data_IF_260843009297
#
_entry.id   IF_260843009297
#
_cell.length_a   1.000
_cell.length_b   1.000
_cell.length_c   1.000
_cell.angle_alpha   90.00
_cell.angle_beta   90.00
_cell.angle_gamma   90.00
#
_symmetry.space_group_name_H-M   'P 1'
#
loop_
_entity.id
_entity.type
_entity.pdbx_description
1 polymer ?
#
# COMPACT_ATOMS: atom_id res chain seq x y z
N UNK A 1 -3.13 36.22 18.82
CA UNK A 1 -2.60 34.91 19.40
C UNK A 1 -3.33 33.65 18.79
N UNK A 2 -2.91 33.28 17.94
CA UNK A 2 -3.53 31.98 17.62
C UNK A 2 -2.49 30.90 18.37
N UNK A 3 -3.64 29.94 18.94
CA UNK A 3 -3.14 28.93 19.51
C UNK A 3 -2.71 27.62 18.70
N UNK A 4 -1.40 27.21 18.71
CA UNK A 4 -0.76 26.39 17.85
C UNK A 4 -1.57 24.81 18.15
N UNK A 5 -1.99 23.74 17.68
CA UNK A 5 -2.67 22.97 18.06
C UNK A 5 -1.72 22.04 18.75
N UNK A 6 -1.68 21.47 19.79
CA UNK A 6 -1.06 19.94 20.75
C UNK A 6 -1.23 18.96 19.54
N UNK A 7 0.01 18.07 19.68
CA UNK A 7 0.23 16.74 18.80
C UNK A 7 -0.63 15.45 19.94
N UNK A 8 -1.36 15.55 19.94
CA UNK A 8 -2.21 14.37 20.56
C UNK A 8 -3.48 14.27 20.81
N UNK A 9 -4.39 15.14 19.91
CA UNK A 9 -5.91 14.59 19.77
C UNK A 9 -6.23 14.04 18.57
N UNK A 10 -5.57 12.95 18.08
CA UNK A 10 -6.75 12.37 16.95
C UNK A 10 -7.99 12.31 17.75
N UNK A 11 -9.16 12.80 17.05
CA UNK A 11 -10.54 13.67 17.34
C UNK A 11 -11.11 12.49 16.57
N UNK A 12 -11.68 11.66 17.08
CA UNK A 12 -12.38 10.15 17.40
C UNK A 12 -13.98 10.70 16.41
N UNK A 13 -13.49 11.20 14.80
CA UNK A 13 -14.36 11.38 14.36
C UNK A 13 -15.56 10.64 14.72
N UNK A 14 -16.86 11.07 14.40
CA UNK A 14 -17.98 9.81 14.08
C UNK A 14 -17.81 9.49 13.09
N UNK A 15 -17.59 8.55 12.72
CA UNK A 15 -17.48 7.79 11.39
C UNK A 15 -18.86 7.90 10.56
N UNK A 16 -18.99 8.88 9.87
CA UNK A 16 -20.01 8.84 8.71
C UNK A 16 -18.69 8.06 7.73
N UNK A 17 -19.65 6.58 6.99
CA UNK A 17 -18.73 5.80 6.14
C UNK A 17 -18.54 6.78 4.91
N UNK A 18 -17.58 6.46 4.51
CA UNK A 18 -17.14 7.23 3.35
C UNK A 18 -17.95 6.39 2.04
N UNK A 19 -19.32 6.81 1.88
CA UNK A 19 -20.13 6.67 0.59
C UNK A 19 -19.10 6.29 -0.82
N UNK A 20 -18.54 5.94 -1.43
CA UNK A 20 -17.72 5.82 -2.55
C UNK A 20 -18.73 5.09 -3.67
N UNK A 21 -19.23 6.53 -5.19
CA UNK A 21 -19.74 6.11 -5.81
C UNK A 21 -19.36 4.66 -6.77
N UNK A 22 -20.46 4.19 -7.05
CA UNK A 22 -19.96 2.61 -8.29
C UNK A 22 -19.18 3.46 -9.19
N UNK A 23 -20.00 4.64 -10.02
CA UNK A 23 -19.35 5.29 -11.29
C UNK A 23 -16.93 5.23 -11.16
N UNK A 24 -16.84 5.23 -9.56
CA UNK A 24 -15.55 5.39 -9.16
C UNK A 24 -15.16 4.07 -9.80
N UNK A 25 -15.13 2.72 -9.78
CA UNK A 25 -14.74 1.99 -9.82
C UNK A 25 -15.45 1.09 -11.40
N UNK A 26 -15.73 2.06 -12.17
CA UNK A 26 -15.88 2.06 -14.02
C UNK A 26 -15.58 3.22 -14.37
N UNK A 27 -14.59 3.50 -14.06
CA UNK A 27 -14.32 5.14 -14.83
C UNK A 27 -13.77 4.35 -16.49
N UNK A 28 -13.87 5.74 -17.48
CA UNK A 28 -13.85 4.57 -18.87
C UNK A 28 -12.22 5.26 -19.24
N UNK A 29 -12.04 4.61 -20.47
CA UNK A 29 -10.62 4.56 -20.77
C UNK A 29 -9.73 5.98 -21.11
N UNK A 30 -10.85 7.03 -21.54
CA UNK A 30 -10.59 8.58 -21.60
C UNK A 30 -10.36 9.24 -20.14
N UNK A 31 -11.00 8.57 -18.89
CA UNK A 31 -11.56 9.23 -17.69
C UNK A 31 -9.97 8.51 -16.80
N UNK A 32 -10.00 7.58 -17.12
CA UNK A 32 -8.29 6.79 -17.04
C UNK A 32 -6.84 7.62 -17.14
N UNK A 33 -7.03 7.80 -18.59
CA UNK A 33 -5.71 8.45 -19.18
C UNK A 33 -5.80 9.87 -18.61
N UNK A 34 -6.70 10.70 -18.26
CA UNK A 34 -6.76 12.21 -17.65
C UNK A 34 -6.15 11.97 -16.08
N UNK A 35 -6.94 10.93 -15.44
CA UNK A 35 -6.13 10.91 -14.03
C UNK A 35 -4.63 10.46 -14.03
N UNK A 36 -3.88 9.80 -14.71
CA UNK A 36 -2.86 9.13 -14.77
C UNK A 36 -1.70 10.10 -15.38
N UNK A 37 -2.55 10.87 -16.22
CA UNK A 37 -1.74 12.11 -17.00
C UNK A 37 -1.82 13.77 -15.45
N UNK A 38 -3.04 13.52 -15.27
CA UNK A 38 -3.18 14.78 -13.86
C UNK A 38 -2.02 14.05 -13.13
N UNK A 39 -1.67 13.03 -12.60
CA UNK A 39 -1.06 12.63 -11.40
C UNK A 39 0.22 12.02 -11.92
N UNK A 40 0.61 12.28 -13.31
CA UNK A 40 2.22 12.48 -13.82
C UNK A 40 2.50 13.77 -13.48
N UNK A 41 2.07 14.70 -14.18
CA UNK A 41 2.25 16.67 -14.21
C UNK A 41 2.32 16.89 -12.96
N UNK A 42 1.17 16.72 -12.27
CA UNK A 42 1.70 17.15 -10.79
C UNK A 42 2.94 16.40 -9.85
N UNK A 43 2.98 15.05 -10.46
CA UNK A 43 4.54 14.83 -9.84
C UNK A 43 5.63 15.16 -10.97
N UNK A 44 5.75 15.71 -12.24
CA UNK A 44 6.90 15.84 -13.11
C UNK A 44 8.13 17.29 -11.95
N UNK A 45 6.97 18.01 -11.16
CA UNK A 45 8.27 19.11 -10.39
C UNK A 45 9.39 18.92 -9.63
N UNK A 46 9.26 17.23 -9.60
CA UNK A 46 9.61 16.63 -8.68
C UNK A 46 10.77 15.76 -8.67
N UNK A 47 10.30 15.37 -10.04
CA UNK A 47 11.15 14.93 -10.56
C UNK A 47 12.52 15.45 -10.55
N UNK A 48 12.67 16.58 -10.96
CA UNK A 48 13.60 18.02 -11.12
C UNK A 48 14.39 18.02 -9.95
N UNK A 49 13.63 17.30 -9.10
CA UNK A 49 14.28 17.81 -7.54
C UNK A 49 14.80 16.88 -7.15
N UNK A 50 14.85 15.68 -7.88
CA UNK A 50 15.59 13.88 -7.53
C UNK A 50 16.72 13.60 -7.88
N UNK A 51 17.51 13.19 -6.55
CA UNK A 51 18.85 13.53 -7.09
C UNK A 51 19.77 12.85 -8.13
N UNK A 52 20.64 13.75 -8.51
CA UNK A 52 21.61 13.37 -9.45
C UNK A 52 21.68 11.81 -10.13
N UNK A 53 21.26 10.93 -10.46
CA UNK A 53 21.34 8.90 -10.43
C UNK A 53 20.09 8.48 -10.36
N UNK A 54 19.43 9.61 -9.74
CA UNK A 54 17.60 8.72 -9.22
C UNK A 54 17.22 8.38 -10.14
N UNK A 55 16.61 6.76 -10.48
CA UNK A 55 15.77 6.55 -11.27
C UNK A 55 15.02 6.76 -12.25
N UNK A 56 14.04 8.19 -11.87
CA UNK A 56 13.30 9.01 -12.04
C UNK A 56 12.24 8.24 -11.69
N UNK A 57 11.36 7.51 -11.19
CA UNK A 57 10.72 6.36 -10.07
C UNK A 57 10.13 6.77 -8.78
N UNK A 58 8.89 7.52 -8.71
CA UNK A 58 8.30 8.03 -7.54
C UNK A 58 7.19 7.46 -6.87
N UNK A 59 7.10 7.27 -5.40
CA UNK A 59 6.02 6.61 -5.32
C UNK A 59 5.21 7.67 -4.41
N UNK A 60 3.14 7.74 -4.68
CA UNK A 60 2.78 8.55 -4.07
C UNK A 60 1.79 7.76 -3.04
N UNK A 61 1.48 8.39 -2.14
CA UNK A 61 -0.04 7.90 -0.73
C UNK A 61 -0.86 8.92 -1.37
N UNK A 62 -1.78 7.81 -1.68
CA UNK A 62 -3.46 8.52 -1.97
C UNK A 62 -4.38 8.38 -1.37
N UNK A 63 -5.27 9.28 -0.23
CA UNK A 63 -6.34 9.61 0.39
C UNK A 63 -7.27 8.88 -0.24
N UNK A 64 -8.40 8.10 0.59
CA UNK A 64 -9.48 7.62 -0.12
C UNK A 64 -10.63 8.28 -1.13
N UNK A 65 -10.15 9.27 -0.61
CA UNK A 65 -11.60 10.29 -0.88
C UNK A 65 -10.65 11.69 -1.79
N UNK A 66 -9.53 11.50 -2.44
CA UNK A 66 -8.82 12.32 -3.32
C UNK A 66 -9.05 11.72 -4.84
N UNK A 67 -9.51 12.27 -5.76
CA UNK A 67 -9.46 12.27 -6.96
C UNK A 67 -8.67 10.71 -7.95
N UNK A 68 -7.78 10.91 -7.39
CA UNK A 68 -6.74 9.77 -7.98
C UNK A 68 -6.98 8.60 -7.26
N UNK A 69 -7.58 8.15 -6.42
CA UNK A 69 -7.63 7.29 -5.57
C UNK A 69 -8.57 6.56 -6.82
N UNK A 70 -9.79 7.02 -7.44
CA UNK A 70 -10.70 6.87 -8.36
C UNK A 70 -9.48 5.91 -9.56
N UNK A 71 -8.73 6.56 -9.54
CA UNK A 71 -7.92 5.52 -10.61
C UNK A 71 -7.46 3.50 -10.45
N UNK A 72 -7.20 3.99 -8.75
CA UNK A 72 -6.91 2.66 -7.99
C UNK A 72 -8.16 1.50 -8.21
N UNK A 73 -8.99 2.45 -7.79
CA UNK A 73 -10.75 1.62 -8.01
C UNK A 73 -10.69 0.51 -9.16
N UNK A 74 -10.42 1.39 -10.02
CA UNK A 74 -10.88 1.17 -11.66
C UNK A 74 -10.17 0.09 -12.10
N UNK A 75 -8.72 0.31 -12.07
CA UNK A 75 -7.90 -0.72 -12.21
C UNK A 75 -7.87 -1.97 -11.31
N UNK A 76 -8.43 -2.12 -9.90
CA UNK A 76 -8.65 -3.40 -9.38
C UNK A 76 -10.00 -4.01 -9.82
N UNK A 77 -10.63 -3.27 -10.07
CA UNK A 77 -12.26 -3.77 -11.02
C UNK A 77 -11.60 -4.71 -12.48
N UNK A 78 -11.03 -3.92 -12.91
CA UNK A 78 -10.34 -4.27 -14.29
C UNK A 78 -9.75 -5.64 -14.07
N UNK A 79 -8.70 -5.89 -13.13
CA UNK A 79 -8.06 -6.66 -12.89
C UNK A 79 -8.26 -8.40 -12.50
N UNK A 80 -9.52 -8.03 -11.99
CA UNK A 80 -10.48 -9.11 -11.25
C UNK A 80 -11.23 -9.41 -12.18
N UNK A 81 -11.64 -8.14 -13.35
CA UNK A 81 -13.06 -8.83 -14.04
C UNK A 81 -12.20 -9.98 -15.45
N UNK A 82 -10.98 -9.15 -15.78
CA UNK A 82 -9.67 -9.81 -16.43
C UNK A 82 -9.87 -11.22 -15.92
N UNK A 83 -9.65 -11.54 -14.79
CA UNK A 83 -9.39 -12.55 -14.33
C UNK A 83 -10.72 -14.07 -14.57
N UNK A 84 -11.43 -13.30 -14.88
CA UNK A 84 -12.88 -13.98 -14.86
C UNK A 84 -13.75 -13.95 -13.72
N UNK A 85 -13.05 -13.45 -12.79
CA UNK A 85 -14.05 -13.47 -11.15
C UNK A 85 -15.03 -12.53 -11.51
N UNK A 86 -16.06 -12.86 -11.04
CA UNK A 86 -17.19 -12.15 -10.64
C UNK A 86 -17.48 -11.55 -9.69
N UNK A 87 -16.44 -10.71 -9.05
CA UNK A 87 -16.09 -10.23 -8.04
C UNK A 87 -16.64 -8.29 -8.19
N UNK A 88 -17.64 -8.32 -7.22
CA UNK A 88 -18.09 -6.77 -7.68
C UNK A 88 -17.17 -5.99 -6.45
N UNK A 89 -16.25 -5.42 -6.86
CA UNK A 89 -14.68 -4.68 -5.75
C UNK A 89 -16.02 -3.31 -4.91
N UNK A 90 -16.89 -2.91 -5.81
CA UNK A 90 -17.21 -1.41 -5.44
C UNK A 90 -18.02 -2.02 -3.57
N UNK A 91 -18.77 -3.26 -3.49
CA UNK A 91 -19.74 -3.82 -2.87
C UNK A 91 -18.58 -4.95 -1.92
N UNK A 92 -17.29 -5.18 -2.44
CA UNK A 92 -16.39 -6.08 -1.46
C UNK A 92 -15.43 -4.92 -1.04
N UNK A 93 -15.39 -3.86 -1.26
CA UNK A 93 -14.34 -2.95 -1.08
C UNK A 93 -14.78 -2.09 0.07
N UNK A 94 -16.23 -1.76 0.01
CA UNK A 94 -17.03 -0.64 0.66
C UNK A 94 -17.18 -0.94 2.50
N UNK A 95 -16.45 -1.35 2.81
CA UNK A 95 -16.24 -1.20 4.08
C UNK A 95 -15.00 -1.27 4.46
N UNK A 96 -13.67 -1.41 3.64
CA UNK A 96 -12.68 -1.07 4.38
C UNK A 96 -12.14 0.35 3.88
N UNK A 97 -13.38 1.14 2.47
CA UNK A 97 -12.66 2.33 1.82
C UNK A 97 -12.51 3.66 2.94
N UNK A 98 -13.10 3.72 4.30
CA UNK A 98 -12.64 5.02 4.72
C UNK A 98 -11.31 5.04 5.82
N UNK A 99 -11.08 3.03 6.13
CA UNK A 99 -9.42 3.08 6.26
C UNK A 99 -8.83 2.87 5.38
N UNK A 100 -8.81 3.19 4.08
CA UNK A 100 -7.85 2.42 3.13
C UNK A 100 -7.33 3.65 2.48
N UNK A 101 -5.82 3.69 1.83
CA UNK A 101 -5.16 4.53 1.04
C UNK A 101 -4.52 3.79 -0.29
N UNK A 102 -4.85 4.39 -1.61
CA UNK A 102 -4.05 4.05 -2.35
C UNK A 102 -1.93 4.60 -2.53
N UNK A 103 -1.66 3.70 -2.64
CA UNK A 103 0.02 4.06 -3.02
C UNK A 103 0.72 3.52 -4.16
N UNK A 104 0.41 4.13 -5.34
CA UNK A 104 0.93 4.42 -6.57
C UNK A 104 2.37 4.47 -6.28
N UNK A 105 3.20 3.73 -7.42
CA UNK A 105 4.68 3.88 -8.21
C UNK A 105 4.39 4.14 -9.67
N UNK A 106 4.95 5.64 -9.90
CA UNK A 106 4.96 6.05 -10.99
C UNK A 106 6.41 6.33 -11.53
N UNK A 107 6.30 6.30 -12.55
CA UNK A 107 8.06 6.34 -13.61
C UNK A 107 7.66 7.38 -14.41
N UNK A 108 8.58 8.51 -13.90
CA UNK A 108 8.56 9.93 -14.99
C UNK A 108 9.91 9.91 -15.92
N UNK A 109 10.69 9.19 -15.83
CA UNK A 109 11.63 8.98 -16.94
C UNK A 109 11.19 9.32 -18.05
N UNK A 110 11.81 10.00 -18.96
CA UNK A 110 11.63 10.74 -20.33
C UNK A 110 11.05 9.35 -21.29
N UNK A 111 9.74 10.12 -21.89
CA UNK A 111 9.32 8.83 -23.19
C UNK A 111 8.62 7.67 -22.11
N UNK A 112 8.70 7.72 -20.42
CA UNK A 112 7.85 6.25 -19.98
C UNK A 112 6.94 7.22 -18.71
N UNK A 113 6.89 8.16 -18.78
CA UNK A 113 5.74 8.74 -18.21
C UNK A 113 4.10 7.77 -17.70
N UNK A 114 4.02 7.45 -16.64
CA UNK A 114 2.98 6.35 -16.63
C UNK A 114 2.84 6.21 -14.64
N UNK A 115 1.61 5.72 -14.85
CA UNK A 115 1.44 4.97 -13.23
C UNK A 115 1.78 3.23 -13.77
N UNK A 116 2.91 3.10 -13.18
CA UNK A 116 3.51 1.87 -12.82
C UNK A 116 2.62 0.70 -12.35
N UNK A 117 2.58 1.23 -10.52
CA UNK A 117 1.82 0.23 -9.95
C UNK A 117 0.94 0.86 -8.92
N UNK A 118 -0.15 0.42 -8.50
CA UNK A 118 -1.61 0.77 -7.62
C UNK A 118 -1.64 -0.14 -6.64
N UNK A 119 -1.24 0.30 -5.35
CA UNK A 119 -1.57 -0.69 -4.51
C UNK A 119 -2.88 0.05 -3.49
N UNK A 120 -3.48 -0.83 -3.21
CA UNK A 120 -4.08 -0.86 -1.59
C UNK A 120 -4.03 -1.22 -0.29
N UNK A 121 -3.78 -0.08 0.18
CA UNK A 121 -3.69 -0.18 1.88
C UNK A 121 -4.61 0.07 2.74
N UNK A 122 -4.91 -0.94 3.65
CA UNK A 122 -6.20 -1.30 4.58
C UNK A 122 -5.80 -1.42 6.15
N UNK A 123 -5.76 -0.21 6.83
CA UNK A 123 -5.66 -0.32 8.21
C UNK A 123 -6.32 -0.89 9.25
N UNK A 124 -5.87 -1.51 9.78
CA UNK A 124 -6.76 -2.52 10.98
C UNK A 124 -7.71 -1.71 11.42
N UNK A 125 -9.19 -2.47 12.07
CA UNK A 125 -9.78 -1.70 12.72
C UNK A 125 -9.23 -1.99 14.44
N UNK A 126 -10.25 -0.87 14.69
CA UNK A 126 -9.65 -0.62 16.91
C UNK A 126 -10.56 -1.18 17.10
N UNK A 127 -9.20 -1.49 18.26
CA UNK A 127 -10.01 -2.64 19.63
C UNK A 127 -11.46 -2.54 19.44
N UNK A 128 -11.84 -1.06 20.16
CA UNK A 128 -13.63 -1.40 20.18
C UNK A 128 -14.50 -1.62 19.23
N UNK A 129 -14.00 -1.81 17.76
CA UNK A 129 -14.97 -1.79 16.64
C UNK A 129 -14.56 -3.62 16.53
N UNK A 130 -13.90 -4.33 17.15
CA UNK A 130 -13.70 -5.73 16.85
C UNK A 130 -14.61 -6.01 18.13
N UNK A 131 -14.16 -5.58 19.35
CA UNK A 131 -15.32 -5.67 20.42
C UNK A 131 -16.76 -6.05 19.95
N UNK A 132 -17.25 -4.93 18.92
CA UNK A 132 -18.24 -5.21 18.48
C UNK A 132 -18.73 -6.00 17.45
N UNK A 133 -17.60 -7.00 17.05
CA UNK A 133 -17.93 -7.59 15.73
C UNK A 133 -17.91 -7.52 14.57
N UNK A 134 -16.65 -6.56 14.43
CA UNK A 134 -16.51 -6.11 12.75
C UNK A 134 -15.39 -6.85 12.82
N UNK A 135 -14.95 -7.23 11.60
CA UNK A 135 -13.71 -7.88 10.72
C UNK A 135 -12.33 -6.76 11.25
N UNK A 136 -11.58 -7.65 11.46
CA UNK A 136 -10.18 -6.86 11.60
C UNK A 136 -9.68 -6.12 10.47
N UNK A 137 -10.10 -6.55 8.77
CA UNK A 137 -9.25 -5.38 8.07
C UNK A 137 -7.91 -6.03 7.81
N UNK A 138 -7.67 -7.36 7.79
CA UNK A 138 -6.48 -7.99 7.61
C UNK A 138 -7.04 -9.11 6.85
N UNK A 139 -7.00 -8.87 5.71
CA UNK A 139 -7.63 -10.27 4.52
C UNK A 139 -6.66 -11.27 4.98
N UNK A 140 -5.35 -11.74 4.81
CA UNK A 140 -5.01 -12.90 4.90
C UNK A 140 -5.29 -13.56 6.97
N UNK A 141 -5.71 -12.67 7.91
CA UNK A 141 -6.29 -13.06 9.07
C UNK A 141 -7.77 -13.36 9.15
N UNK A 142 -8.60 -12.66 8.67
CA UNK A 142 -9.72 -12.73 8.01
C UNK A 142 -10.50 -14.14 7.60
N UNK A 143 -9.77 -14.65 6.57
CA UNK A 143 -9.61 -15.17 5.54
C UNK A 143 -9.37 -16.89 6.39
N UNK A 144 -8.49 -16.94 7.39
CA UNK A 144 -7.72 -18.04 8.32
C UNK A 144 -8.93 -18.01 9.31
N UNK A 145 -10.19 -16.83 9.47
CA UNK A 145 -10.73 -17.07 10.48
C UNK A 145 -12.10 -17.53 9.97
N UNK A 146 -12.27 -17.29 8.67
CA UNK A 146 -13.61 -17.68 8.04
C UNK A 146 -13.45 -19.33 7.12
N UNK A 147 -12.32 -19.53 6.86
CA UNK A 147 -11.92 -20.48 6.11
C UNK A 147 -12.72 -21.33 5.91
N UNK A 148 -13.43 -22.25 5.22
CA UNK A 148 -14.33 -23.21 5.25
C UNK A 148 -13.60 -24.32 5.24
N UNK A 149 -12.12 -24.53 5.40
CA UNK A 149 -11.62 -25.71 5.20
C UNK A 149 -11.10 -25.75 6.41
N UNK A 150 -11.43 -26.83 7.47
CA UNK A 150 -11.16 -26.72 8.87
C UNK A 150 -9.80 -27.08 9.18
N UNK A 151 -8.54 -28.06 8.07
CA UNK A 151 -7.13 -27.41 8.51
C UNK A 151 -6.40 -25.94 8.66
N UNK A 152 -7.25 -25.39 7.70
CA UNK A 152 -6.82 -24.04 7.43
C UNK A 152 -7.55 -23.22 8.62
N UNK A 153 -8.84 -23.01 9.10
CA UNK A 153 -9.27 -22.45 9.46
C UNK A 153 -8.63 -22.27 11.72
N UNK A 154 -8.40 -21.23 11.62
CA UNK A 154 -7.77 -20.47 13.33
C UNK A 154 -8.57 -19.69 14.05
N UNK A 155 -8.06 -19.47 15.17
CA UNK A 155 -8.85 -18.71 15.78
C UNK A 155 -7.73 -17.40 15.56
N UNK A 156 -8.49 -16.44 15.78
CA UNK A 156 -8.00 -14.87 15.64
C UNK A 156 -6.60 -14.15 16.85
N UNK A 157 -7.05 -14.96 17.83
CA UNK A 157 -6.29 -14.86 18.93
C UNK A 157 -5.20 -15.94 18.68
N UNK A 158 -5.13 -17.49 18.20
CA UNK A 158 -4.01 -17.68 17.75
C UNK A 158 -3.14 -17.62 17.07
N UNK A 159 -3.29 -16.45 15.58
CA UNK A 159 -2.63 -15.74 14.64
C UNK A 159 -1.89 -14.62 15.54
N UNK A 160 -2.69 -13.98 16.23
CA UNK A 160 -2.15 -12.58 16.88
C UNK A 160 -1.10 -13.26 17.91
N UNK A 161 -1.45 -14.53 18.70
CA UNK A 161 -0.60 -14.77 20.17
C UNK A 161 0.98 -15.21 18.81
N UNK A 162 0.87 -16.07 17.67
CA UNK A 162 1.87 -16.94 17.00
C UNK A 162 2.72 -15.43 16.57
N UNK A 163 2.04 -14.65 16.24
CA UNK A 163 3.26 -13.19 15.43
C UNK A 163 3.40 -12.28 17.04
N UNK A 164 3.31 -12.72 17.59
CA UNK A 164 3.36 -11.72 18.84
C UNK A 164 2.67 -10.18 18.88
N UNK A 165 1.46 -10.33 18.04
CA UNK A 165 0.34 -8.99 18.17
C UNK A 165 0.17 -8.82 19.33
N UNK A 166 0.03 -7.79 19.97
CA UNK A 166 -0.22 -7.34 20.88
C UNK A 166 -1.80 -6.42 20.85
N UNK A 167 -1.58 -5.55 19.61
CA UNK A 167 -2.67 -4.49 19.37
C UNK A 167 -2.62 -4.60 17.77
N UNK A 168 -3.74 -4.87 17.52
CA UNK A 168 -4.20 -5.42 15.79
C UNK A 168 -4.19 -3.79 14.97
N UNK A 169 -4.57 -2.36 15.57
CA UNK A 169 -4.51 -1.48 15.21
C UNK A 169 -3.71 -1.10 14.71
N UNK A 170 -2.06 -1.68 15.23
CA UNK A 170 -0.56 -1.61 14.07
C UNK A 170 -0.59 -2.43 13.35
N UNK A 171 -1.27 -3.11 12.43
CA UNK A 171 -1.26 -3.18 11.90
C UNK A 171 -1.95 -3.13 10.37
N UNK A 172 -1.42 -3.58 9.39
CA UNK A 172 -1.34 -2.99 8.11
C UNK A 172 -1.56 -4.00 6.91
N UNK A 173 -2.61 -3.74 6.10
CA UNK A 173 -2.92 -5.02 4.85
C UNK A 173 -2.44 -4.10 3.58
N UNK A 174 -1.66 -5.00 2.83
CA UNK A 174 -1.60 -4.92 1.49
C UNK A 174 -2.59 -5.28 1.05
N UNK A 175 -4.36 -4.84 0.67
CA UNK A 175 -5.12 -5.83 0.03
C UNK A 175 -5.35 -6.06 -1.52
N UNK A 176 -4.54 -5.02 -1.88
CA UNK A 176 -4.77 -4.98 -3.30
C UNK A 176 -3.41 -4.39 -4.37
N UNK A 177 -2.98 -5.71 -5.51
CA UNK A 177 -1.33 -5.22 -5.42
C UNK A 177 -1.88 -5.52 -7.16
N UNK A 178 -2.04 -4.38 -7.57
CA UNK A 178 -2.28 -4.32 -9.46
C UNK A 178 -0.87 -3.59 -10.16
N UNK A 179 -0.43 -4.49 -11.14
CA UNK A 179 0.72 -3.69 -11.81
C UNK A 179 -0.89 -3.19 -13.54
N UNK A 180 -0.36 -1.74 -14.03
CA UNK A 180 -1.17 -1.63 -14.92
C UNK A 180 -0.38 -2.23 -16.21
N UNK A 181 -0.94 -2.57 -17.47
CA UNK A 181 -0.55 -3.62 -18.83
C UNK A 181 0.40 -2.82 -19.69
N UNK A 182 0.59 -1.94 -19.62
CA UNK A 182 2.03 -1.22 -20.08
C UNK A 182 3.27 -1.85 -19.98
N UNK A 183 3.51 -2.38 -19.38
CA UNK A 183 4.69 -3.55 -19.21
C UNK A 183 4.97 -4.57 -19.81
N UNK A 184 4.91 -4.12 -21.36
CA UNK A 184 5.18 -4.85 -22.66
C UNK A 184 6.95 -5.34 -22.07
N UNK A 185 7.30 -6.20 -21.57
CA UNK A 185 8.53 -6.86 -21.56
C UNK A 185 9.95 -5.72 -20.24
N UNK A 186 9.60 -6.64 -19.23
CA UNK A 186 10.88 -6.87 -18.71
C UNK A 186 11.28 -6.42 -16.90
N UNK A 187 11.54 -7.31 -16.59
CA UNK A 187 11.93 -7.35 -14.66
C UNK A 187 12.72 -6.27 -14.40
N UNK A 188 12.87 -5.35 -15.08
CA UNK A 188 14.03 -4.57 -14.98
C UNK A 188 14.05 -3.12 -13.82
N UNK A 189 12.80 -2.56 -13.58
CA UNK A 189 12.62 -1.28 -12.89
C UNK A 189 11.81 -1.95 -11.33
N UNK A 190 12.65 -1.28 -10.64
CA UNK A 190 12.21 -1.70 -9.00
C UNK A 190 11.30 -1.05 -8.59
N UNK A 191 9.67 -1.50 -9.47
CA UNK A 191 8.63 -0.65 -9.25
C UNK A 191 7.99 -1.23 -7.79
N UNK A 192 8.28 -2.73 -7.30
CA UNK A 192 7.58 -3.45 -6.34
C UNK A 192 8.41 -2.63 -4.83
N UNK A 193 10.03 -2.59 -5.23
CA UNK A 193 10.58 -1.91 -3.96
C UNK A 193 10.04 -0.61 -3.84
N UNK A 194 10.15 -0.02 -4.48
CA UNK A 194 9.95 1.52 -4.79
C UNK A 194 8.23 1.41 -3.77
N UNK A 195 7.22 0.72 -4.13
CA UNK A 195 5.92 0.64 -3.01
C UNK A 195 5.95 0.03 -2.04
N UNK A 196 6.85 -0.71 -1.63
CA UNK A 196 7.54 -1.47 -0.32
C UNK A 196 7.79 -0.40 0.42
N UNK A 197 9.40 0.22 -0.14
CA UNK A 197 9.71 1.16 0.53
C UNK A 197 8.86 2.32 1.08
N UNK A 198 7.89 2.79 0.01
CA UNK A 198 6.49 3.59 0.31
C UNK A 198 5.62 3.35 1.63
N UNK A 199 5.38 2.22 1.84
CA UNK A 199 4.45 1.17 2.34
C UNK A 199 5.25 1.49 3.66
N UNK A 200 6.58 1.08 4.09
CA UNK A 200 7.47 0.86 4.94
C UNK A 200 7.53 2.15 5.74
N UNK A 201 7.75 3.65 4.85
CA UNK A 201 7.46 5.12 5.69
C UNK A 201 6.49 5.25 6.07
N UNK A 202 4.69 4.72 4.86
CA UNK A 202 3.65 5.14 5.86
C UNK A 202 3.58 4.18 7.26
N UNK A 203 4.52 2.90 7.32
CA UNK A 203 4.51 2.13 8.63
C UNK A 203 5.13 2.63 9.75
N UNK A 204 6.13 3.64 9.28
CA UNK A 204 7.07 4.38 10.41
C UNK A 204 6.23 5.27 10.83
N UNK A 205 5.72 6.14 10.29
CA UNK A 205 5.24 7.61 10.21
C UNK A 205 3.54 7.15 11.10
N UNK A 206 3.00 6.50 11.45
CA UNK A 206 2.22 5.76 11.74
C UNK A 206 1.77 4.77 12.94
N UNK A 207 3.19 4.20 13.18
CA UNK A 207 3.38 3.50 14.39
C UNK A 207 3.32 2.42 13.78
N UNK A 208 2.92 1.55 12.79
CA UNK A 208 2.35 0.05 12.24
C UNK A 208 3.65 -0.46 12.59
N UNK A 209 3.51 -1.81 13.35
CA UNK A 209 4.22 -2.86 13.66
C UNK A 209 4.33 -3.92 12.88
N UNK A 210 3.33 -4.33 11.88
CA UNK A 210 3.27 -5.20 11.39
C UNK A 210 2.39 -5.00 9.81
N UNK A 211 3.15 -5.43 8.91
CA UNK A 211 2.74 -5.51 7.50
C UNK A 211 2.32 -6.82 6.88
N UNK A 212 0.67 -7.17 6.45
CA UNK A 212 0.50 -8.58 5.81
C UNK A 212 -0.04 -8.13 4.45
N UNK A 213 0.16 -9.20 3.58
CA UNK A 213 -0.12 -8.91 2.42
C UNK A 213 -0.19 -10.76 1.57
N UNK A 214 -0.72 -10.54 0.31
CA UNK A 214 -0.49 -11.85 -0.40
C UNK A 214 0.18 -11.72 -1.61
N UNK A 215 1.36 -12.13 -1.25
CA UNK A 215 2.51 -12.34 -2.20
C UNK A 215 2.66 -13.04 -3.14
N UNK A 216 2.85 -12.66 -4.50
CA UNK A 216 3.05 -13.62 -5.59
C UNK A 216 4.49 -14.07 -5.40
N UNK A 217 5.15 -14.87 -6.31
CA UNK A 217 6.54 -15.25 -6.22
C UNK A 217 7.19 -13.88 -7.25
N UNK A 218 6.94 -13.32 -7.52
CA UNK A 218 8.05 -11.94 -8.07
C UNK A 218 7.65 -11.03 -7.19
N UNK A 219 6.97 -10.36 -6.29
CA UNK A 219 7.15 -9.75 -4.80
C UNK A 219 7.64 -10.76 -3.91
N UNK A 220 7.21 -11.65 -3.87
CA UNK A 220 8.39 -12.70 -2.78
C UNK A 220 9.92 -12.30 -2.87
N UNK A 221 10.60 -12.89 -4.41
CA UNK A 221 11.59 -12.43 -4.95
C UNK A 221 12.56 -11.28 -4.92
N UNK A 222 12.03 -10.21 -5.26
CA UNK A 222 11.80 -9.06 -5.08
C UNK A 222 12.27 -8.86 -3.10
N UNK A 223 11.30 -9.14 -2.41
CA UNK A 223 11.68 -8.55 -1.52
C UNK A 223 12.71 -9.07 -0.65
N UNK A 224 13.05 -10.61 -0.88
CA UNK A 224 14.27 -11.42 -1.06
C UNK A 224 15.43 -11.08 -0.95
N UNK A 225 15.52 -9.99 -2.38
CA UNK A 225 16.74 -9.88 -2.74
C UNK A 225 17.39 -8.62 -1.77
N UNK A 226 16.29 -8.13 -1.30
CA UNK A 226 16.85 -6.90 -0.12
C UNK A 226 16.77 -7.34 0.98
N UNK A 227 16.75 -8.52 1.38
CA UNK A 227 16.92 -9.31 2.65
C UNK A 227 16.16 -9.28 3.90
N UNK A 228 14.67 -8.87 3.16
CA UNK A 228 13.42 -8.64 4.10
C UNK A 228 12.96 -9.84 4.61
N UNK A 229 12.98 -9.62 5.98
CA UNK A 229 12.34 -11.05 6.95
C UNK A 229 10.52 -10.87 6.47
N UNK A 230 10.51 -11.94 6.32
CA UNK A 230 8.76 -11.86 6.15
C UNK A 230 8.66 -13.35 6.92
N UNK A 231 7.45 -13.41 7.77
CA UNK A 231 7.04 -14.94 8.17
C UNK A 231 5.93 -15.08 7.28
N UNK A 232 5.53 -16.75 7.36
CA UNK A 232 4.07 -17.33 7.18
C UNK A 232 3.13 -16.47 8.21
N UNK A 233 2.00 -16.81 8.03
CA UNK A 233 0.82 -16.78 8.64
C UNK A 233 0.41 -18.12 9.60
N UNK A 234 0.66 -17.79 10.91
CA UNK A 234 0.67 -19.18 11.81
C UNK A 234 2.05 -19.91 11.30
N UNK A 235 3.16 -19.41 10.31
CA UNK A 235 4.07 -20.43 10.11
C UNK A 235 3.76 -21.52 9.06
N UNK A 236 2.58 -21.35 8.51
CA UNK A 236 1.97 -22.20 7.28
C UNK A 236 2.07 -21.66 6.13
N UNK A 237 1.68 -22.77 5.19
CA UNK A 237 1.74 -21.71 3.69
C UNK A 237 -0.19 -21.69 3.78
N UNK A 238 -0.87 -20.76 3.41
CA UNK A 238 -1.54 -20.46 2.83
C UNK A 238 -2.40 -19.23 1.55
N UNK A 239 -2.69 -19.62 1.36
CA UNK A 239 -3.00 -18.90 -0.57
C UNK A 239 -3.84 -17.86 -0.35
N UNK A 240 -4.07 -17.00 -1.18
CA UNK A 240 -5.20 -16.49 -1.45
C UNK A 240 -7.09 -16.90 -1.84
N UNK A 241 -7.65 -17.03 -1.07
CA UNK A 241 -8.88 -17.68 -1.79
C UNK A 241 -9.82 -17.28 -3.07
N UNK A 242 -10.09 -18.48 -3.05
CA UNK A 242 -10.60 -17.92 -4.85
C UNK A 242 -12.35 -17.98 -5.11
N UNK A 243 -13.27 -18.45 -3.84
CA UNK A 243 -14.65 -18.85 -3.55
C UNK A 243 -14.18 -20.19 -3.55
N UNK A 244 -15.45 -20.98 -3.32
CA UNK A 244 -15.79 -22.53 -2.96
C UNK A 244 -14.87 -23.57 -1.93
N UNK A 245 -13.86 -22.81 -1.67
CA UNK A 245 -13.00 -23.59 -1.10
C UNK A 245 -11.57 -23.76 -1.82
N UNK A 246 -12.12 -22.89 -3.23
CA UNK A 246 -10.63 -23.49 -4.13
C UNK A 246 -9.43 -22.05 -3.88
N UNK A 247 -8.22 -21.97 -4.13
CA UNK A 247 -6.98 -21.09 -3.65
C UNK A 247 -6.35 -21.04 -4.54
N UNK A 248 -5.82 -19.73 -4.97
CA UNK A 248 -4.31 -19.03 -5.78
C UNK A 248 -3.46 -19.34 -5.29
N UNK A 249 -2.94 -20.59 -5.80
CA UNK A 249 -1.42 -20.89 -5.15
C UNK A 249 -0.67 -20.05 -5.80
N UNK A 250 -0.65 -19.18 -6.77
CA UNK A 250 0.26 -18.20 -6.79
C UNK A 250 0.40 -16.72 -5.53
N UNK A 251 -0.28 -16.70 -4.68
CA UNK A 251 -0.13 -15.81 -3.55
C UNK A 251 0.01 -16.56 -2.59
N UNK A 252 0.66 -16.04 -1.37
CA UNK A 252 1.01 -15.93 -0.15
C UNK A 252 0.95 -15.50 0.79
N UNK A 253 0.04 -15.76 1.90
CA UNK A 253 -0.37 -15.02 3.23
C UNK A 253 1.37 -14.72 3.56
N UNK A 254 1.88 -13.91 4.14
CA UNK A 254 3.05 -12.94 4.92
C UNK A 254 2.22 -11.97 5.89
N UNK A 255 3.20 -12.03 6.61
CA UNK A 255 3.23 -10.84 8.17
C UNK A 255 4.50 -10.78 8.13
N UNK A 256 4.97 -9.23 7.27
CA UNK A 256 6.25 -8.37 7.47
C UNK A 256 5.89 -7.77 8.72
N UNK A 257 6.91 -8.33 9.88
CA UNK A 257 7.21 -7.60 10.84
C UNK A 257 7.98 -5.91 10.88
N UNK A 258 7.35 -5.11 11.34
CA UNK A 258 8.08 -3.61 11.11
C UNK A 258 9.38 -3.41 12.03
N UNK A 259 9.68 -4.14 12.09
CA UNK A 259 11.11 -3.89 13.30
C UNK A 259 12.27 -3.22 12.36
N UNK A 260 13.08 -3.15 13.30
CA UNK A 260 14.30 -2.26 12.99
C UNK A 260 15.12 -2.82 12.10
N UNK A 261 15.30 -4.17 12.06
CA UNK A 261 15.97 -4.48 10.86
C UNK A 261 14.80 -4.21 8.80
N UNK A 262 13.78 -4.53 9.20
CA UNK A 262 13.05 -4.35 8.19
C UNK A 262 12.84 -2.89 7.47
N UNK A 263 12.95 -1.76 8.53
CA UNK A 263 12.76 -0.63 8.56
C UNK A 263 14.08 -0.09 7.99
N UNK A 264 15.20 -0.76 8.26
CA UNK A 264 16.75 -0.22 7.82
C UNK A 264 16.64 -0.22 6.22
N UNK A 265 16.45 -1.81 6.26
CA UNK A 265 16.22 -2.42 4.96
C UNK A 265 15.58 -1.29 3.76
N UNK A 266 14.45 -0.98 3.59
CA UNK A 266 14.03 -0.05 3.04
C UNK A 266 14.14 1.13 2.97
N UNK A 267 14.34 1.68 4.30
CA UNK A 267 14.43 3.32 4.77
C UNK A 267 15.31 4.06 4.79
N UNK A 268 16.80 2.91 5.13
CA UNK A 268 18.47 3.74 5.44
C UNK A 268 18.87 3.79 4.12
N UNK A 269 19.70 4.26 3.62
CA UNK A 269 20.48 5.20 2.58
C UNK A 269 21.28 3.82 2.27
N UNK A 270 21.12 3.14 1.42
CA UNK A 270 22.16 1.53 1.16
C UNK A 270 22.79 2.46 -0.73
N UNK A 271 24.05 2.30 -1.21
CA UNK A 271 24.25 2.56 -1.78
C UNK A 271 24.30 1.24 -2.99
N UNK A 272 24.15 0.43 -2.69
CA UNK A 272 23.71 -0.90 -3.73
C UNK A 272 22.14 -1.24 -4.07
N UNK A 273 21.33 -0.86 -3.18
CA UNK A 273 19.72 -0.26 -3.46
C UNK A 273 19.52 1.00 -3.41
N UNK A 274 19.82 2.07 -4.52
CA UNK A 274 19.72 3.23 -4.71
C UNK A 274 17.81 3.73 -5.28
N UNK A 275 16.94 3.45 -4.06
CA UNK A 275 15.71 3.47 -4.66
C UNK A 275 15.34 4.86 -4.18
N UNK A 276 14.83 5.40 -5.34
CA UNK A 276 14.77 7.03 -5.77
C UNK A 276 13.29 7.40 -4.70
N UNK A 277 13.33 9.09 -4.36
CA UNK A 277 13.00 9.26 -2.90
C UNK A 277 11.50 9.47 -3.06
N UNK A 278 10.84 9.24 -1.91
CA UNK A 278 9.41 9.39 -1.99
C UNK A 278 8.80 10.88 -1.80
N UNK A 279 7.79 11.43 -2.22
CA UNK A 279 6.63 12.30 -1.97
C UNK A 279 5.41 12.19 -2.24
N UNK A 280 5.00 12.96 -0.67
CA UNK A 280 3.49 12.67 -0.69
C UNK A 280 2.82 13.85 -1.18
N UNK A 281 1.33 13.62 -1.28
CA UNK A 281 0.29 14.62 -1.43
C UNK A 281 -0.11 15.35 0.17
N UNK A 282 0.13 16.25 0.64
CA UNK A 282 -0.19 17.02 2.22
C UNK A 282 -1.12 15.73 2.62
N UNK A 283 -1.38 15.46 3.88
CA UNK A 283 -0.28 16.50 5.06
C UNK A 283 0.32 15.40 5.90
N UNK A 284 1.78 15.30 5.65
CA UNK A 284 2.73 15.23 6.43
C UNK A 284 4.17 15.84 5.63
N UNK A 285 4.89 16.04 6.22
CA UNK A 285 6.05 17.08 5.38
C UNK A 285 6.94 16.52 4.73
N UNK A 286 7.09 17.37 3.92
CA UNK A 286 8.02 17.18 2.77
C UNK A 286 10.14 16.64 3.50
N UNK A 287 10.77 15.76 3.04
CA UNK A 287 12.16 15.67 3.81
C UNK A 287 12.86 15.50 1.95
N UNK A 288 13.97 15.89 1.73
CA UNK A 288 14.96 15.60 1.11
C UNK A 288 16.56 15.84 2.08
N UNK A 289 17.41 14.18 1.17
CA UNK A 289 18.27 13.87 1.43
C UNK A 289 19.56 15.51 0.87
N UNK A 290 20.57 15.00 1.95
CA UNK A 290 21.98 16.23 1.70
C UNK A 290 22.47 15.50 0.71
N UNK A 291 23.69 16.27 0.44
CA UNK A 291 24.50 15.92 -0.87
C UNK A 291 25.14 14.97 -0.79
N UNK A 292 25.33 14.05 0.44
CA UNK A 292 25.86 12.60 0.57
C UNK A 292 24.55 11.27 1.08
N UNK A 293 23.53 11.76 0.94
CA UNK A 293 22.26 10.88 1.37
C UNK A 293 22.03 10.43 2.54
N UNK A 294 23.00 11.21 3.58
CA UNK A 294 22.49 10.74 5.28
C UNK A 294 21.85 11.47 5.68
N UNK A 295 21.07 12.83 5.91
CA UNK A 295 20.23 13.54 6.81
C UNK A 295 19.39 14.00 5.93
N UNK A 296 17.68 13.69 6.25
CA UNK A 296 16.81 14.38 6.32
C UNK A 296 16.55 15.92 6.19
N UNK A 297 16.45 16.85 5.19
CA UNK A 297 15.96 17.92 5.60
C UNK A 297 14.55 18.60 5.14
N UNK A 298 14.16 19.06 5.70
CA UNK A 298 12.25 19.72 5.23
C UNK A 298 12.77 20.26 4.23
N UNK A 299 11.87 19.91 2.69
CA UNK A 299 12.16 20.69 1.78
C UNK A 299 10.86 21.58 1.41
N UNK A 300 10.99 22.95 1.08
CA UNK A 300 10.10 24.06 1.37
C UNK A 300 9.83 24.06 0.03
N UNK A 301 8.29 24.18 0.16
CA UNK A 301 7.10 24.71 -1.04
C UNK A 301 7.35 25.35 -1.63
N UNK A 302 7.75 25.39 -3.18
CA UNK A 302 8.18 26.06 -4.38
C UNK A 302 6.68 27.25 -4.16
N UNK A 303 6.66 28.57 -4.06
CA UNK A 303 5.68 29.07 -3.76
C UNK A 303 4.85 29.21 -5.43
N UNK A 304 3.82 29.00 -5.45
CA UNK A 304 3.03 29.14 -6.86
C UNK A 304 3.88 29.90 -7.43
N UNK A 305 4.36 30.23 -8.42
CA UNK A 305 4.51 31.36 -9.43
C UNK A 305 2.96 31.72 -10.05
#
# INVERSE_FOLDING_TARGET
MVKTPTPGEASAGSGEALVVAYDAYHLDDSAMEELERGMVTDLLPFRDALPAGANGVVALAVQPNHPYADFGRTIEQQKFTERGEDYDFHEGMAAYEANSMFVYTVDLKDGKQRIAHCKRVVFANQQDQLDAGEPTRIEPFDDRVSSPVEEEACGLDEVLAYHGISDISRCLNVATNATTDRLEGGLEDPYTLISYKAIFELVATNGIQFVTAYLNKYAERSLDTIQVVNQRVLGREFHLPLGDGEYDEAYKAVVIPADAHNVDVFCKPNPENEFAMFIAPRPVPLFAADEAGRNLIEVPVPEAA
#
